data_IF_493320960185
#
_entry.id   IF_493320960185
#
_cell.length_a   1.000
_cell.length_b   1.000
_cell.length_c   1.000
_cell.angle_alpha   90.00
_cell.angle_beta   90.00
_cell.angle_gamma   90.00
#
_symmetry.space_group_name_H-M   'P 1'
#
loop_
_entity.id
_entity.type
_entity.pdbx_description
1 polymer ?
#
# COMPACT_ATOMS: atom_id res chain seq x y z
N UNK A 1 10.27 -22.99 -66.47
CA UNK A 1 8.61 -22.95 -66.63
C UNK A 1 7.94 -21.11 -65.60
N UNK A 2 8.71 -20.13 -66.06
CA UNK A 2 7.81 -19.26 -65.21
C UNK A 2 6.42 -19.06 -64.96
N UNK A 3 6.20 -19.59 -63.37
CA UNK A 3 4.86 -19.53 -63.26
C UNK A 3 4.19 -17.92 -63.40
N UNK A 4 3.58 -17.17 -64.06
CA UNK A 4 2.64 -15.76 -64.39
C UNK A 4 1.46 -15.60 -63.39
N UNK A 5 2.16 -15.41 -62.05
CA UNK A 5 1.25 -15.06 -61.33
C UNK A 5 -0.20 -14.00 -61.93
N UNK A 6 -1.22 -14.20 -61.94
CA UNK A 6 -2.26 -13.02 -61.92
C UNK A 6 -1.96 -12.13 -61.14
N UNK A 7 -2.45 -10.55 -61.32
CA UNK A 7 -2.23 -9.47 -60.21
C UNK A 7 -2.79 -9.70 -59.67
N UNK A 8 -4.01 -10.16 -59.46
CA UNK A 8 -5.64 -10.37 -58.38
C UNK A 8 -4.67 -11.21 -57.11
N UNK A 9 -3.56 -12.48 -57.23
CA UNK A 9 -3.01 -12.64 -56.00
C UNK A 9 -1.93 -12.24 -55.37
N UNK A 10 -1.45 -11.10 -56.23
CA UNK A 10 -0.48 -9.85 -55.58
C UNK A 10 -1.19 -9.39 -54.51
N UNK A 11 -2.13 -8.70 -54.72
CA UNK A 11 -2.71 -7.78 -54.24
C UNK A 11 -3.37 -8.46 -53.04
N UNK A 12 -3.85 -9.68 -52.96
CA UNK A 12 -4.42 -10.76 -51.98
C UNK A 12 -2.88 -10.76 -50.55
N UNK A 13 -2.02 -11.13 -51.68
CA UNK A 13 -0.92 -11.45 -50.63
C UNK A 13 -0.52 -10.37 -49.70
N UNK A 14 -0.42 -9.11 -50.45
CA UNK A 14 -0.05 -7.96 -49.65
C UNK A 14 -1.66 -7.41 -48.64
N UNK A 15 -2.46 -7.62 -48.59
CA UNK A 15 -3.29 -7.59 -47.57
C UNK A 15 -2.57 -8.38 -46.44
N UNK A 16 -2.82 -9.82 -46.58
CA UNK A 16 -2.70 -10.41 -45.58
C UNK A 16 -1.32 -10.26 -44.89
N UNK A 17 -0.07 -10.14 -45.52
CA UNK A 17 0.90 -9.57 -44.60
C UNK A 17 0.73 -7.97 -43.64
N UNK A 18 0.00 -6.87 -44.48
CA UNK A 18 -0.28 -6.45 -44.03
C UNK A 18 -1.10 -6.23 -42.66
N UNK A 19 -2.21 -6.96 -42.62
CA UNK A 19 -2.54 -7.43 -41.51
C UNK A 19 -2.00 -8.71 -40.22
N UNK A 20 -1.12 -9.34 -40.87
CA UNK A 20 -0.03 -9.83 -39.34
C UNK A 20 1.13 -9.09 -39.15
N UNK A 21 1.12 -8.31 -39.95
CA UNK A 21 2.36 -7.33 -39.66
C UNK A 21 1.45 -6.13 -38.63
N UNK A 22 0.13 -5.86 -38.87
CA UNK A 22 -0.77 -4.85 -37.79
C UNK A 22 -1.11 -5.45 -36.57
N UNK A 23 -1.39 -7.06 -36.72
CA UNK A 23 -1.54 -7.68 -35.59
C UNK A 23 -0.50 -7.67 -34.93
N UNK A 24 0.60 -8.23 -35.16
CA UNK A 24 2.01 -8.52 -34.59
C UNK A 24 2.41 -6.97 -33.73
N UNK A 25 2.46 -5.91 -34.24
CA UNK A 25 2.50 -4.71 -33.62
C UNK A 25 1.31 -4.84 -32.60
N UNK A 26 0.14 -4.58 -32.76
CA UNK A 26 -0.50 -4.49 -31.40
C UNK A 26 -0.45 -5.68 -30.04
N UNK A 27 -0.13 -6.75 -31.02
CA UNK A 27 0.80 -7.61 -29.63
C UNK A 27 2.07 -7.47 -28.90
N UNK A 28 2.62 -6.90 -29.70
CA UNK A 28 4.00 -6.47 -29.10
C UNK A 28 3.93 -5.49 -28.18
N UNK A 29 3.09 -3.75 -28.48
CA UNK A 29 2.51 -3.10 -28.18
C UNK A 29 1.96 -3.33 -26.78
N UNK A 30 1.00 -4.72 -26.73
CA UNK A 30 0.03 -4.85 -25.29
C UNK A 30 1.49 -5.56 -24.46
N UNK A 31 1.82 -6.15 -25.30
CA UNK A 31 3.22 -6.99 -24.26
C UNK A 31 3.96 -5.83 -23.91
N UNK A 32 4.47 -4.92 -24.67
CA UNK A 32 5.57 -3.85 -24.02
C UNK A 32 4.91 -3.40 -22.67
N UNK A 33 3.25 -2.82 -23.28
CA UNK A 33 2.72 -1.68 -21.99
C UNK A 33 2.11 -2.75 -20.73
N UNK A 34 2.15 -4.31 -21.18
CA UNK A 34 1.88 -5.07 -19.86
C UNK A 34 3.55 -5.47 -18.87
N UNK A 35 4.66 -5.01 -19.94
CA UNK A 35 5.53 -5.17 -19.15
C UNK A 35 6.15 -3.28 -18.98
N UNK A 36 4.82 -2.50 -18.47
CA UNK A 36 5.88 -1.81 -17.16
C UNK A 36 6.15 -1.98 -16.39
N UNK A 37 7.75 -2.46 -16.22
CA UNK A 37 7.96 -2.99 -15.02
C UNK A 37 7.33 -2.14 -13.56
N UNK A 38 6.63 -3.91 -13.10
CA UNK A 38 6.02 -3.58 -12.10
C UNK A 38 7.20 -3.33 -11.55
N UNK A 39 7.23 -2.13 -10.97
CA UNK A 39 7.97 -1.27 -10.12
C UNK A 39 8.41 -2.15 -8.98
N UNK A 40 9.74 -2.11 -9.23
CA UNK A 40 10.45 -3.65 -7.90
C UNK A 40 10.02 -3.01 -6.64
N UNK A 41 8.50 -2.87 -6.21
CA UNK A 41 8.41 -3.05 -5.14
C UNK A 41 9.09 -3.46 -3.49
N UNK A 42 9.93 -4.26 -4.12
CA UNK A 42 10.76 -4.89 -3.02
C UNK A 42 12.00 -4.47 -3.10
N UNK A 43 12.50 -3.51 -3.94
CA UNK A 43 13.78 -3.06 -4.23
C UNK A 43 13.45 -1.32 -3.04
N UNK A 44 13.38 -2.01 -1.98
CA UNK A 44 13.51 -0.71 -0.98
C UNK A 44 12.29 0.28 -1.27
N UNK A 45 11.49 0.12 -0.25
CA UNK A 45 10.69 0.97 0.29
C UNK A 45 11.38 1.81 0.93
N UNK A 46 11.54 3.11 0.50
CA UNK A 46 12.75 4.34 0.57
C UNK A 46 12.39 4.18 2.27
N UNK A 47 13.49 3.86 3.15
CA UNK A 47 13.48 4.26 4.65
C UNK A 47 13.23 5.56 4.53
N UNK A 48 12.17 6.03 4.96
CA UNK A 48 12.39 7.55 4.58
C UNK A 48 13.04 8.13 5.67
N UNK A 49 13.68 9.70 5.08
CA UNK A 49 14.10 10.37 6.48
C UNK A 49 13.49 10.40 7.54
N UNK A 50 13.71 10.51 8.74
CA UNK A 50 13.53 10.50 9.90
C UNK A 50 12.04 11.30 10.11
N UNK A 51 10.69 11.20 9.99
CA UNK A 51 9.42 11.99 9.96
C UNK A 51 10.03 13.31 11.25
N UNK A 52 9.98 13.94 10.09
CA UNK A 52 10.00 15.48 10.42
C UNK A 52 8.62 15.95 11.09
N UNK A 53 7.40 15.66 10.84
CA UNK A 53 5.92 15.84 11.31
C UNK A 53 5.33 15.75 12.44
N UNK A 54 4.57 16.52 13.07
CA UNK A 54 4.20 15.71 14.83
C UNK A 54 2.67 14.82 14.35
N UNK A 55 2.50 13.30 14.16
CA UNK A 55 0.95 13.33 14.34
C UNK A 55 0.18 13.23 15.06
N UNK A 56 -1.07 13.98 14.81
CA UNK A 56 -2.38 14.62 15.26
C UNK A 56 -2.74 13.25 16.59
N UNK A 57 -2.94 14.50 17.46
CA UNK A 57 -3.22 13.01 18.98
C UNK A 57 -4.59 12.17 18.42
N UNK A 58 -5.47 13.04 17.44
CA UNK A 58 -6.56 12.05 17.09
C UNK A 58 -6.39 11.23 16.40
N UNK A 59 -5.23 10.76 15.25
CA UNK A 59 -4.66 9.63 14.66
C UNK A 59 -4.52 8.32 15.68
N UNK A 60 -4.32 8.85 16.90
CA UNK A 60 -3.65 7.60 17.87
C UNK A 60 -5.08 7.50 18.60
N UNK A 61 -6.02 8.49 18.69
CA UNK A 61 -7.60 7.96 19.11
C UNK A 61 -8.25 6.72 17.83
N UNK A 62 -7.75 6.84 16.41
CA UNK A 62 -8.21 6.25 15.38
C UNK A 62 -7.64 5.17 15.43
N UNK A 63 -6.60 4.87 15.38
CA UNK A 63 -5.69 3.16 15.76
C UNK A 63 -5.72 3.01 16.90
N UNK A 64 -6.01 3.39 17.94
CA UNK A 64 -5.75 2.40 19.12
C UNK A 64 -7.48 2.05 19.32
N UNK A 65 -8.38 2.83 18.97
CA UNK A 65 -10.12 1.71 18.64
C UNK A 65 -10.32 0.48 17.84
N UNK A 66 -9.11 0.48 16.91
CA UNK A 66 -8.57 -0.92 15.46
C UNK A 66 -8.50 -1.55 16.07
N UNK A 67 -7.62 -1.55 17.65
CA UNK A 67 -6.42 -2.44 18.30
C UNK A 67 -7.12 -3.28 19.50
N UNK A 68 -8.81 -2.75 19.38
CA UNK A 68 -8.56 -2.73 20.96
C UNK A 68 -9.07 -4.42 20.88
N UNK A 69 -9.65 -5.28 20.41
CA UNK A 69 -9.63 -6.69 20.43
C UNK A 69 -8.56 -7.17 20.66
N UNK A 70 -8.55 -8.20 21.33
CA UNK A 70 -7.28 -9.21 21.68
C UNK A 70 -6.83 -9.72 20.28
N UNK A 71 -5.12 -9.78 20.06
CA UNK A 71 -4.76 -10.44 18.72
C UNK A 71 -3.82 -11.27 19.11
N UNK A 72 -3.98 -12.21 18.62
CA UNK A 72 -2.90 -13.82 19.07
C UNK A 72 -1.85 -13.29 18.68
N UNK A 73 -0.85 -11.76 18.31
CA UNK A 73 0.32 -12.00 18.20
C UNK A 73 0.82 -10.74 18.43
N UNK A 74 1.61 -10.31 18.81
CA UNK A 74 2.48 -9.03 19.40
C UNK A 74 1.96 -7.42 18.46
N UNK A 75 1.44 -6.86 18.62
CA UNK A 75 1.82 -5.67 18.05
C UNK A 75 2.49 -4.91 18.52
N UNK A 76 3.40 -4.31 16.88
CA UNK A 76 4.19 -3.73 17.17
C UNK A 76 3.84 -2.94 15.27
N UNK A 77 4.48 -1.47 16.02
CA UNK A 77 4.28 -0.47 14.71
C UNK A 77 6.10 0.18 14.19
N UNK A 78 5.80 0.35 13.44
CA UNK A 78 6.92 1.16 12.67
C UNK A 78 6.70 2.68 13.90
N UNK A 79 7.99 3.26 13.85
CA UNK A 79 7.61 4.63 14.33
C UNK A 79 7.50 5.42 12.86
N UNK A 80 8.03 5.36 11.87
CA UNK A 80 7.89 6.22 11.07
C UNK A 80 6.65 6.03 10.03
N UNK A 81 6.02 7.02 9.91
CA UNK A 81 4.62 6.86 8.81
C UNK A 81 4.80 6.49 7.40
N UNK A 82 3.79 5.60 7.07
CA UNK A 82 3.58 5.45 5.46
C UNK A 82 3.83 6.86 4.71
N UNK A 83 4.35 7.00 3.82
CA UNK A 83 4.81 8.09 2.60
C UNK A 83 4.47 7.31 1.41
N UNK A 84 4.02 8.16 0.33
CA UNK A 84 3.92 7.76 -0.98
C UNK A 84 3.17 6.35 -1.30
N UNK A 85 2.40 6.44 -0.67
CA UNK A 85 0.85 4.88 -0.45
C UNK A 85 0.70 4.82 -2.02
N UNK A 86 1.22 3.69 -2.73
CA UNK A 86 1.26 3.22 -3.80
C UNK A 86 0.04 3.51 -4.69
N UNK A 87 -1.06 3.21 -3.81
CA UNK A 87 -2.31 2.78 -4.38
C UNK A 87 -3.35 4.26 -4.35
N UNK A 88 -2.94 5.55 -3.29
CA UNK A 88 -3.16 6.70 -3.69
C UNK A 88 -2.69 7.17 -4.96
N UNK A 89 -1.91 6.69 -5.66
CA UNK A 89 -1.67 7.40 -6.82
C UNK A 89 -2.22 7.46 -7.82
N UNK A 90 -2.86 5.94 -8.10
CA UNK A 90 -3.20 5.33 -8.98
C UNK A 90 -4.66 4.81 -8.71
N UNK A 91 -5.87 5.16 -8.35
CA UNK A 91 -7.07 5.06 -8.47
C UNK A 91 -8.02 3.56 -7.82
N UNK A 92 -7.12 3.44 -6.77
CA UNK A 92 -7.90 3.09 -5.66
C UNK A 92 -9.28 3.40 -5.16
N UNK A 93 -9.01 4.46 -4.81
CA UNK A 93 -9.79 5.70 -3.71
C UNK A 93 -10.59 6.24 -5.35
N UNK A 94 -12.56 5.91 -5.16
CA UNK A 94 -12.92 6.61 -5.93
C UNK A 94 -14.11 7.00 -5.19
N UNK A 95 -13.61 8.62 -4.37
CA UNK A 95 -14.56 8.93 -3.83
C UNK A 95 -15.99 9.77 -4.70
N UNK A 96 -17.00 9.34 -4.58
CA UNK A 96 -18.19 9.95 -4.92
C UNK A 96 -19.07 10.44 -4.29
N UNK A 97 -18.80 11.42 -3.35
CA UNK A 97 -19.42 11.82 -2.71
C UNK A 97 -18.47 13.43 -2.13
N UNK A 98 -18.60 14.79 -1.68
CA UNK A 98 -18.10 15.55 -1.47
C UNK A 98 -17.22 15.06 -0.29
N UNK A 99 -17.83 14.80 1.02
CA UNK A 99 -16.96 14.20 2.28
C UNK A 99 -16.00 13.48 2.41
N UNK A 100 -16.09 12.13 0.99
CA UNK A 100 -15.27 11.29 0.77
C UNK A 100 -14.38 12.10 -0.03
N UNK A 101 -14.19 13.23 -0.89
CA UNK A 101 -13.46 13.46 -1.77
C UNK A 101 -12.33 14.42 -0.56
N UNK A 102 -12.97 15.06 0.84
CA UNK A 102 -12.14 15.60 1.39
C UNK A 102 -11.28 14.76 1.88
N UNK A 103 -11.96 13.53 2.70
CA UNK A 103 -11.10 13.16 3.31
C UNK A 103 -10.25 12.34 2.22
N UNK A 104 -9.99 12.20 1.54
CA UNK A 104 -9.29 11.81 0.16
C UNK A 104 -7.79 13.04 0.23
N UNK A 105 -8.32 14.09 -0.04
CA UNK A 105 -7.54 15.24 0.04
C UNK A 105 -6.93 15.27 0.82
N UNK A 106 -7.19 15.50 2.23
CA UNK A 106 -6.66 15.09 3.73
C UNK A 106 -5.61 13.88 3.68
N UNK A 107 -5.94 12.93 3.39
CA UNK A 107 -4.85 11.54 3.55
C UNK A 107 -4.15 11.82 2.48
N UNK A 108 -3.78 12.17 1.32
CA UNK A 108 -3.46 12.36 0.25
C UNK A 108 -2.36 13.46 1.27
N UNK A 109 -2.59 14.70 1.80
CA UNK A 109 -1.81 15.97 1.45
C UNK A 109 -1.14 15.11 3.05
N UNK A 110 -1.71 14.39 4.05
CA UNK A 110 -1.11 14.22 5.07
C UNK A 110 0.30 12.91 5.21
N UNK A 111 0.05 12.37 4.13
CA UNK A 111 0.83 11.01 3.56
C UNK A 111 2.23 11.49 2.59
N UNK A 112 2.48 12.99 2.27
CA UNK A 112 3.28 13.48 1.33
C UNK A 112 3.99 13.29 2.07
N UNK A 113 4.34 13.68 3.21
CA UNK A 113 5.56 13.50 3.86
C UNK A 113 5.73 12.49 5.41
N UNK A 114 7.38 12.24 5.64
CA UNK A 114 6.84 11.24 7.24
C UNK A 114 6.91 12.17 8.01
N UNK A 115 6.03 11.44 8.84
CA UNK A 115 5.87 11.46 10.34
C UNK A 115 6.08 10.66 10.92
N UNK A 116 5.97 10.76 12.85
CA UNK A 116 6.48 10.20 13.50
C UNK A 116 6.24 9.45 14.97
N UNK A 117 5.07 8.49 14.42
CA UNK A 117 4.68 8.12 15.91
C UNK A 117 5.12 7.77 17.28
N UNK A 118 4.55 8.04 17.84
CA UNK A 118 5.38 8.29 19.34
C UNK A 118 4.22 6.99 19.96
N UNK A 119 4.70 6.74 21.84
CA UNK A 119 4.13 5.46 22.24
C UNK A 119 2.71 6.35 22.83
N UNK A 120 2.19 6.51 21.82
CA UNK A 120 0.50 7.31 22.52
C UNK A 120 -0.50 6.40 22.45
N UNK A 121 -0.69 5.18 21.57
CA UNK A 121 -1.46 4.65 21.53
C UNK A 121 -2.24 3.86 22.84
N UNK A 122 -3.65 3.88 22.99
CA UNK A 122 -4.53 3.15 24.10
C UNK A 122 -4.74 1.89 23.50
N UNK A 123 -3.73 1.03 23.56
CA UNK A 123 -3.95 -0.54 23.19
C UNK A 123 -3.87 -1.37 24.59
N UNK A 124 -5.24 -2.18 24.76
CA UNK A 124 -5.19 -2.75 26.24
C UNK A 124 -4.37 -4.00 26.56
N UNK A 125 -3.66 -4.76 25.08
CA UNK A 125 -3.25 -5.92 25.14
C UNK A 125 -1.87 -5.32 24.87
N UNK A 126 -1.68 -4.22 25.15
CA UNK A 126 0.01 -3.40 24.87
C UNK A 126 0.35 -3.64 23.64
N UNK A 127 1.53 -2.64 23.54
CA UNK A 127 2.57 -2.51 21.85
C UNK A 127 4.15 -2.25 22.32
N UNK A 128 5.11 -2.35 20.84
CA UNK A 128 5.63 -1.70 20.98
C UNK A 128 6.40 -0.74 19.57
N UNK A 129 6.62 0.31 19.45
CA UNK A 129 6.95 1.34 18.84
C UNK A 129 8.28 1.18 18.27
N UNK A 130 9.09 1.16 16.82
CA UNK A 130 10.23 0.17 16.62
C UNK A 130 10.76 1.72 16.49
N UNK A 131 12.05 2.43 16.74
CA UNK A 131 12.70 3.26 16.29
C UNK A 131 13.08 2.82 14.31
N UNK A 132 13.24 4.26 13.86
CA UNK A 132 13.44 4.04 12.29
C UNK A 132 14.42 3.06 12.63
N UNK A 133 15.85 2.77 12.78
CA UNK A 133 17.13 2.10 12.74
C UNK A 133 16.60 0.61 12.62
N UNK A 134 15.58 1.16 13.65
CA UNK A 134 14.91 -1.01 14.43
C UNK A 134 14.46 -1.61 13.30
N UNK A 135 13.86 -1.01 12.73
CA UNK A 135 12.85 -1.85 11.44
C UNK A 135 13.76 -2.11 10.48
N UNK A 136 14.81 -1.44 9.85
CA UNK A 136 15.61 -1.77 9.06
C UNK A 136 16.63 -2.86 9.28
N UNK A 137 17.17 -3.18 10.89
CA UNK A 137 17.81 -4.08 11.02
C UNK A 137 16.79 -5.13 10.87
N UNK A 138 15.78 -5.39 11.53
CA UNK A 138 15.12 -6.32 11.76
C UNK A 138 14.67 -6.71 10.02
N UNK A 139 14.13 -6.17 9.08
CA UNK A 139 13.92 -6.02 7.59
C UNK A 139 15.51 -6.84 7.22
N UNK A 140 16.69 -6.44 7.38
CA UNK A 140 17.89 -7.36 7.19
C UNK A 140 18.04 -8.56 7.58
N UNK A 141 17.81 -8.57 8.62
CA UNK A 141 17.91 -9.82 9.43
C UNK A 141 17.11 -10.83 9.08
N UNK A 142 16.13 -10.87 8.77
CA UNK A 142 14.81 -11.55 8.26
C UNK A 142 15.22 -12.09 7.04
N UNK A 143 15.54 -11.12 6.19
CA UNK A 143 16.38 -11.30 4.19
C UNK A 143 17.43 -12.07 4.28
N UNK A 144 18.54 -12.01 5.34
CA UNK A 144 19.56 -12.39 5.57
C UNK A 144 19.50 -14.53 5.84
N UNK A 145 18.53 -14.54 7.09
CA UNK A 145 18.63 -15.35 7.65
C UNK A 145 17.48 -16.26 7.19
N UNK A 146 16.60 -15.88 6.71
CA UNK A 146 15.46 -16.44 5.95
C UNK A 146 14.31 -17.04 6.94
N UNK A 147 14.33 -18.04 7.07
CA UNK A 147 13.27 -18.76 8.02
C UNK A 147 13.83 -19.01 9.59
N UNK A 148 15.22 -19.15 9.52
CA UNK A 148 15.86 -18.66 10.91
C UNK A 148 15.93 -17.98 11.42
N UNK A 149 14.98 -17.31 11.69
CA UNK A 149 14.67 -16.29 12.74
C UNK A 149 15.13 -16.32 14.42
N UNK A 150 15.77 -17.43 14.68
CA UNK A 150 16.46 -17.98 15.55
C UNK A 150 17.66 -16.86 16.14
N UNK A 151 17.98 -16.44 14.94
CA UNK A 151 19.64 -16.20 14.95
C UNK A 151 19.26 -14.50 15.11
N UNK A 152 18.24 -14.20 14.85
CA UNK A 152 18.09 -12.48 14.48
C UNK A 152 17.45 -12.13 16.09
N UNK A 153 18.21 -12.30 17.38
CA UNK A 153 17.94 -12.07 18.69
C UNK A 153 16.78 -11.53 19.22
N UNK A 154 16.83 -9.89 19.49
CA UNK A 154 15.44 -9.19 19.88
C UNK A 154 14.73 -9.09 19.09
N UNK A 155 15.32 -9.58 17.45
CA UNK A 155 13.75 -9.37 16.30
C UNK A 155 13.24 -10.70 15.94
N UNK A 156 13.61 -11.79 16.79
CA UNK A 156 13.22 -13.40 16.15
C UNK A 156 11.58 -12.83 16.52
N UNK A 157 11.54 -12.00 17.65
CA UNK A 157 9.62 -12.45 18.09
C UNK A 157 9.13 -11.70 16.49
N UNK A 158 9.77 -10.90 15.63
CA UNK A 158 8.53 -10.06 15.19
C UNK A 158 8.44 -10.46 13.90
N UNK A 159 7.70 -10.91 13.77
CA UNK A 159 7.10 -11.92 13.23
C UNK A 159 6.42 -10.72 11.61
N UNK A 160 5.87 -9.80 12.49
CA UNK A 160 4.98 -8.79 11.72
C UNK A 160 5.25 -7.35 12.50
N UNK A 161 5.37 -6.46 11.50
CA UNK A 161 5.40 -5.25 11.96
C UNK A 161 4.43 -4.66 10.66
N UNK A 162 3.28 -3.68 11.67
CA UNK A 162 2.64 -2.50 11.34
C UNK A 162 3.26 -0.94 10.54
N UNK A 163 3.09 -0.51 9.54
CA UNK A 163 3.06 0.50 9.38
C UNK A 163 1.87 1.19 8.61
N UNK A 164 1.88 2.83 9.42
CA UNK A 164 0.60 3.12 9.45
C UNK A 164 0.57 4.37 8.87
N UNK A 165 -0.09 4.41 8.17
CA UNK A 165 -0.51 6.14 7.64
C UNK A 165 -1.17 7.47 8.61
N UNK A 166 -0.93 8.42 7.86
CA UNK A 166 -1.49 9.72 9.07
C UNK A 166 -2.74 9.51 8.09
N UNK A 167 -4.15 9.50 9.30
CA UNK A 167 -5.27 9.46 8.77
C UNK A 167 -5.94 10.96 8.27
N UNK A 168 -6.24 10.49 6.91
CA UNK A 168 -6.95 12.17 6.60
C UNK A 168 -8.93 12.20 6.73
N UNK A 169 -9.13 13.24 7.50
CA UNK A 169 -10.24 13.48 8.24
C UNK A 169 -11.15 14.37 7.30
N UNK A 170 -12.62 14.13 7.46
CA UNK A 170 -13.61 15.06 6.96
C UNK A 170 -13.52 16.44 7.68
N UNK A 171 -13.80 17.13 7.47
CA UNK A 171 -13.93 18.38 8.10
C UNK A 171 -14.82 18.48 8.92
N UNK A 172 -15.80 17.73 9.80
CA UNK A 172 -16.33 17.33 10.76
C UNK A 172 -15.11 16.47 12.00
N UNK A 173 -14.51 15.66 11.60
CA UNK A 173 -13.73 14.65 12.04
C UNK A 173 -14.76 13.60 12.51
N UNK A 174 -15.45 13.11 11.96
CA UNK A 174 -16.55 11.93 11.98
C UNK A 174 -15.91 11.16 11.16
N UNK A 175 -15.57 11.03 10.28
CA UNK A 175 -15.38 9.83 9.26
C UNK A 175 -12.80 10.38 8.69
N UNK A 176 -12.50 9.17 8.68
CA UNK A 176 -11.33 9.27 8.04
C UNK A 176 -10.64 8.35 7.43
N UNK A 177 -9.92 8.35 6.08
CA UNK A 177 -9.59 7.49 5.95
C UNK A 177 -7.90 6.89 6.77
N UNK A 178 -7.72 5.95 6.71
CA UNK A 178 -6.54 4.94 7.24
C UNK A 178 -5.80 3.90 6.36
N UNK A 179 -4.94 3.81 6.85
CA UNK A 179 -4.20 3.07 6.03
C UNK A 179 -3.13 2.12 6.96
N UNK A 180 -3.16 1.01 6.78
CA UNK A 180 -2.53 -0.29 7.17
C UNK A 180 -1.40 -0.94 6.25
N UNK A 181 -0.37 -1.48 6.88
CA UNK A 181 1.01 -2.12 6.01
C UNK A 181 1.03 -3.27 6.80
N UNK A 182 0.72 -4.63 7.08
CA UNK A 182 1.02 -5.64 7.89
C UNK A 182 2.55 -6.27 7.41
N UNK A 183 3.51 -5.98 7.31
CA UNK A 183 5.05 -6.38 6.71
C UNK A 183 5.41 -7.52 7.78
N UNK A 184 6.04 -8.67 6.77
CA UNK A 184 6.81 -9.42 7.69
C UNK A 184 8.42 -9.90 6.90
N UNK A 185 8.77 -9.21 6.05
CA UNK A 185 9.97 -8.88 5.58
C UNK A 185 9.66 -8.88 3.81
N UNK A 186 10.77 -9.44 3.07
CA UNK A 186 11.33 -8.68 2.16
C UNK A 186 9.79 -9.00 1.38
N UNK A 187 9.55 -10.14 0.89
CA UNK A 187 8.28 -10.76 0.30
C UNK A 187 7.43 -11.00 0.81
N UNK A 188 6.65 -10.16 1.60
CA UNK A 188 6.02 -10.87 2.48
C UNK A 188 4.86 -9.82 3.28
N UNK A 189 3.74 -9.46 2.82
CA UNK A 189 2.70 -8.14 3.19
C UNK A 189 1.94 -8.52 2.60
N UNK A 190 0.93 -7.52 3.70
CA UNK A 190 -0.64 -7.10 3.02
C UNK A 190 -0.97 -5.61 3.64
N UNK A 191 -1.34 -5.21 2.90
CA UNK A 191 -2.26 -3.84 3.68
C UNK A 191 -3.40 -2.83 3.18
N UNK A 192 -3.71 -2.22 3.23
CA UNK A 192 -4.96 -1.89 2.59
C UNK A 192 -5.34 0.06 3.40
N UNK A 193 -5.97 0.43 2.56
CA UNK A 193 -6.45 1.96 2.90
C UNK A 193 -8.32 1.81 3.25
N UNK A 194 -8.82 2.00 4.49
CA UNK A 194 -10.08 1.83 4.69
C UNK A 194 -10.74 3.19 5.54
N UNK A 195 -12.00 3.14 5.60
CA UNK A 195 -12.54 4.19 6.08
C UNK A 195 -13.36 3.79 7.10
N UNK A 196 -13.02 4.87 8.30
CA UNK A 196 -13.25 4.51 9.65
C UNK A 196 -14.40 5.65 10.21
N UNK A 197 -15.16 5.44 10.83
CA UNK A 197 -15.90 6.22 11.41
C UNK A 197 -16.24 6.54 13.13
N UNK A 198 -16.72 7.72 13.46
CA UNK A 198 -16.88 7.89 14.76
C UNK A 198 -18.70 7.59 14.80
N UNK A 199 -18.75 6.75 16.01
CA UNK A 199 -20.03 6.26 16.53
C UNK A 199 -19.73 6.93 17.88
N UNK A 200 -20.26 7.83 18.31
CA UNK A 200 -19.99 8.65 19.51
C UNK A 200 -18.99 8.85 20.12
N UNK A 201 -18.13 8.73 21.14
CA UNK A 201 -16.67 8.81 21.13
C UNK A 201 -15.54 7.60 20.52
N UNK A 202 -16.21 6.42 19.86
CA UNK A 202 -15.67 5.28 19.29
C UNK A 202 -15.22 5.54 17.89
N UNK A 203 -14.31 5.62 17.95
CA UNK A 203 -13.57 4.90 16.37
C UNK A 203 -14.18 3.46 15.77
N UNK A 204 -14.93 3.50 14.48
CA UNK A 204 -14.95 1.80 14.22
C UNK A 204 -14.72 2.11 12.55
N UNK A 205 -14.26 1.05 12.28
CA UNK A 205 -14.21 0.26 10.47
C UNK A 205 -15.77 0.52 10.20
N UNK A 206 -15.81 1.84 8.87
CA UNK A 206 -17.35 1.76 8.36
C UNK A 206 -17.82 0.54 8.08
N UNK A 207 -18.50 0.30 7.71
CA UNK A 207 -19.43 -0.88 7.27
C UNK A 207 -19.87 -0.18 5.80
N UNK A 208 -19.84 0.65 5.33
CA UNK A 208 -20.16 1.27 3.65
C UNK A 208 -18.85 2.12 3.55
N UNK A 209 -17.93 1.19 2.49
CA UNK A 209 -16.69 1.81 2.08
C UNK A 209 -16.87 1.21 0.26
N UNK A 210 -17.60 1.78 -0.76
CA UNK A 210 -17.43 1.41 -1.65
C UNK A 210 -16.53 1.71 -2.02
N UNK A 211 -16.02 3.07 -2.09
CA UNK A 211 -14.81 3.76 -2.72
C UNK A 211 -13.16 3.24 -1.73
N UNK A 212 -13.58 2.74 -1.40
CA UNK A 212 -12.17 2.21 -0.22
C UNK A 212 -11.99 0.79 -1.06
N UNK A 213 -13.09 -0.26 -1.55
CA UNK A 213 -13.03 -1.75 -1.74
C UNK A 213 -11.70 -1.95 -2.60
N UNK A 214 -11.38 -1.47 -3.15
CA UNK A 214 -10.12 -2.67 -4.54
C UNK A 214 -8.82 -1.43 -3.82
N UNK A 215 -8.66 -0.72 -2.46
CA UNK A 215 -7.73 -0.83 -1.68
C UNK A 215 -6.92 -1.72 -0.86
N UNK A 216 -6.79 -2.90 -0.42
CA UNK A 216 -6.36 -3.91 -0.29
C UNK A 216 -4.98 -4.37 -1.18
N UNK A 217 -3.98 -4.79 -1.03
CA UNK A 217 -3.23 -5.71 -1.90
C UNK A 217 -1.80 -6.60 -0.85
N UNK A 218 -1.90 -7.57 -1.20
CA UNK A 218 -1.18 -8.67 -0.94
C UNK A 218 0.42 -8.44 -1.52
N UNK A 219 1.57 -8.95 -1.44
CA UNK A 219 3.00 -9.48 -2.07
C UNK A 219 3.82 -10.24 -0.91
#
# INVERSE_FOLDING_TARGET
>A
MILKMSSSWRTGLWLVLLVVAVTQLWVWLAYRRAKTPVRDLGATMPLNQPGGGVVPTEAYAVYSALYQAPMQEPLVFSEDSLTDIPQVNGSCLRPTAPQEQEMTDAFVAANQQSHRWEQKFSIPQGYRVLAHGELARAQTCTATHGRDVASCGSYKQLRYVRLLGVPGFDHAHTRALVSVIKSCGHLCGSGGIFAVEKTGRTWQRSATTDFTRDCSWMY
#
